data_IF_256237115313
#
_entry.id   IF_256237115313
#
_cell.length_a   1.000
_cell.length_b   1.000
_cell.length_c   1.000
_cell.angle_alpha   90.00
_cell.angle_beta   90.00
_cell.angle_gamma   90.00
#
_symmetry.space_group_name_H-M   'P 1'
#
loop_
_entity.id
_entity.type
_entity.pdbx_description
1 polymer ?
#
# COMPACT_ATOMS: atom_id res chain seq x y z
N UNK A 1 -10.12 -1.15 2.33
CA UNK A 1 -10.50 -2.17 1.31
C UNK A 1 -9.75 -2.70 0.42
N UNK A 2 -8.19 -3.64 -0.05
CA UNK A 2 -7.85 -3.80 -1.61
C UNK A 2 -8.96 -3.51 -2.37
N UNK A 3 -8.70 -2.67 -3.27
CA UNK A 3 -9.47 -1.74 -4.58
C UNK A 3 -9.25 -3.20 -5.78
N UNK A 4 -9.55 -4.57 -5.24
CA UNK A 4 -9.18 -5.74 -6.33
C UNK A 4 -9.61 -5.37 -7.92
N UNK A 5 -8.80 -4.80 -8.24
CA UNK A 5 -9.03 -4.59 -9.75
C UNK A 5 -9.27 -5.60 -10.51
N UNK A 6 -10.50 -5.94 -11.10
CA UNK A 6 -11.18 -7.21 -11.68
C UNK A 6 -10.91 -6.92 -13.22
N UNK A 7 -9.78 -7.65 -13.80
CA UNK A 7 -9.84 -7.91 -15.14
C UNK A 7 -10.69 -8.75 -16.25
N UNK A 8 -11.22 -7.75 -16.83
CA UNK A 8 -12.01 -8.61 -18.22
C UNK A 8 -11.90 -10.16 -18.27
N UNK A 9 -12.54 -11.00 -18.70
CA UNK A 9 -11.95 -12.46 -18.61
C UNK A 9 -10.91 -12.22 -19.89
N UNK A 10 -10.97 -11.36 -20.76
CA UNK A 10 -10.48 -11.09 -22.17
C UNK A 10 -8.98 -10.75 -22.24
N UNK A 11 -8.94 -10.13 -21.30
CA UNK A 11 -7.50 -9.45 -20.90
C UNK A 11 -6.81 -10.47 -20.39
N UNK A 12 -7.24 -11.40 -19.31
CA UNK A 12 -6.82 -12.43 -18.46
C UNK A 12 -6.09 -13.14 -19.36
N UNK A 13 -7.22 -13.46 -20.19
CA UNK A 13 -6.55 -14.70 -21.19
C UNK A 13 -5.73 -14.43 -22.10
N UNK A 14 -5.32 -13.00 -22.81
CA UNK A 14 -4.40 -12.25 -23.46
C UNK A 14 -3.15 -12.19 -22.95
N UNK A 15 -3.38 -12.50 -21.77
CA UNK A 15 -2.27 -12.07 -20.56
C UNK A 15 -1.44 -13.13 -20.44
N UNK A 16 -2.01 -14.52 -19.76
CA UNK A 16 -2.15 -15.77 -20.48
C UNK A 16 -0.99 -16.20 -21.29
N UNK A 17 -1.37 -16.13 -22.28
CA UNK A 17 -1.17 -16.08 -24.13
C UNK A 17 -0.07 -15.99 -23.87
N UNK A 18 0.33 -14.22 -23.59
CA UNK A 18 1.62 -13.57 -23.97
C UNK A 18 2.40 -14.12 -22.29
N UNK A 19 2.44 -14.37 -21.49
CA UNK A 19 2.82 -14.93 -20.91
C UNK A 19 3.68 -16.52 -21.12
N UNK A 20 2.76 -17.36 -21.60
CA UNK A 20 3.21 -18.63 -22.35
C UNK A 20 3.83 -18.02 -24.04
N UNK A 21 3.73 -17.41 -24.14
CA UNK A 21 4.95 -17.11 -25.51
C UNK A 21 6.27 -16.77 -25.25
N UNK A 22 6.31 -16.08 -23.77
CA UNK A 22 7.02 -15.38 -23.25
C UNK A 22 8.05 -16.18 -22.69
N UNK A 23 7.78 -17.39 -22.10
CA UNK A 23 8.05 -17.69 -20.86
C UNK A 23 8.56 -17.89 -19.39
N UNK A 24 7.43 -16.50 -19.43
CA UNK A 24 7.38 -15.51 -17.92
C UNK A 24 6.65 -16.03 -17.48
N UNK A 25 6.42 -15.90 -16.11
CA UNK A 25 5.46 -16.06 -15.33
C UNK A 25 4.42 -14.55 -15.35
N UNK A 26 3.37 -14.50 -15.35
CA UNK A 26 1.99 -13.96 -15.22
C UNK A 26 2.37 -12.50 -14.68
N UNK A 27 2.52 -12.03 -13.81
CA UNK A 27 3.26 -11.12 -12.98
C UNK A 27 4.41 -10.23 -13.45
N UNK A 28 5.48 -10.95 -14.22
CA UNK A 28 6.72 -10.40 -14.65
C UNK A 28 6.05 -10.08 -16.35
N UNK A 29 5.05 -10.44 -16.62
CA UNK A 29 4.75 -9.67 -18.17
C UNK A 29 4.08 -9.11 -17.89
N UNK A 30 2.96 -8.95 -16.57
CA UNK A 30 2.44 -7.56 -16.81
C UNK A 30 3.18 -6.49 -16.46
N UNK A 31 4.08 -6.47 -15.33
CA UNK A 31 5.18 -5.68 -15.02
C UNK A 31 5.86 -5.12 -16.27
N UNK A 32 6.18 -5.74 -17.35
CA UNK A 32 6.59 -5.40 -18.35
C UNK A 32 5.98 -4.80 -18.93
N UNK A 33 5.04 -5.29 -19.56
CA UNK A 33 3.82 -4.67 -20.42
C UNK A 33 3.23 -2.89 -19.66
N UNK A 34 3.10 -3.22 -18.34
CA UNK A 34 2.47 -1.74 -17.58
C UNK A 34 3.87 -0.83 -18.28
N UNK A 35 5.29 -1.01 -17.70
CA UNK A 35 6.47 -0.19 -17.58
C UNK A 35 6.49 0.17 -18.93
N UNK A 36 6.55 -0.16 -19.91
CA UNK A 36 6.56 -0.10 -21.19
C UNK A 36 5.15 0.48 -21.77
N UNK A 37 4.42 0.78 -21.84
CA UNK A 37 2.99 0.92 -22.17
C UNK A 37 2.50 2.91 -21.72
N UNK A 38 2.92 2.77 -20.48
CA UNK A 38 2.57 3.89 -19.63
C UNK A 38 2.86 4.94 -20.41
N UNK A 39 2.12 6.32 -20.56
CA UNK A 39 2.75 7.66 -21.30
C UNK A 39 4.08 8.14 -20.56
N UNK A 40 4.76 8.54 -21.12
CA UNK A 40 6.31 9.56 -20.88
C UNK A 40 5.55 10.46 -19.09
N UNK A 41 4.53 11.33 -19.24
CA UNK A 41 4.18 11.67 -18.36
C UNK A 41 4.08 11.00 -17.21
N UNK A 42 3.48 10.13 -17.22
CA UNK A 42 2.99 8.75 -16.41
C UNK A 42 4.55 8.24 -15.52
N UNK A 43 5.43 7.92 -16.40
CA UNK A 43 6.95 7.36 -16.44
C UNK A 43 7.62 8.58 -15.36
N UNK A 44 7.51 10.11 -16.03
CA UNK A 44 8.31 10.89 -14.81
C UNK A 44 7.42 11.33 -13.74
N UNK A 45 6.14 11.01 -13.55
CA UNK A 45 5.93 10.92 -12.13
C UNK A 45 6.02 9.50 -11.43
N UNK A 46 6.24 8.46 -12.02
CA UNK A 46 6.48 7.67 -11.43
C UNK A 46 8.12 7.16 -10.82
N UNK A 47 8.82 8.10 -11.55
CA UNK A 47 10.36 8.68 -10.99
C UNK A 47 10.50 9.40 -10.15
N UNK A 48 9.86 10.27 -10.40
CA UNK A 48 9.14 11.19 -9.04
C UNK A 48 9.39 11.02 -7.95
N UNK A 49 8.30 9.91 -7.98
CA UNK A 49 7.67 8.84 -6.55
C UNK A 49 8.58 8.29 -6.24
N UNK A 50 9.66 7.66 -6.94
CA UNK A 50 10.71 6.83 -6.71
C UNK A 50 11.52 7.54 -5.67
N UNK A 51 12.25 8.64 -6.29
CA UNK A 51 12.91 9.41 -6.29
C UNK A 51 12.61 9.88 -4.23
N UNK A 52 11.15 10.60 -4.56
CA UNK A 52 10.85 11.02 -2.78
C UNK A 52 11.26 9.78 -1.93
N UNK A 53 10.65 8.41 -2.27
CA UNK A 53 10.54 7.39 -1.42
C UNK A 53 12.40 7.16 -1.30
N UNK A 54 12.95 7.05 -1.83
CA UNK A 54 14.92 6.64 -1.79
C UNK A 54 15.15 7.98 -0.68
N UNK A 55 14.33 9.01 -0.89
CA UNK A 55 15.26 9.91 -0.12
C UNK A 55 14.84 10.09 1.18
N UNK A 56 13.96 9.32 1.94
CA UNK A 56 12.91 9.29 3.17
C UNK A 56 13.81 8.44 3.51
N UNK A 57 13.90 8.65 5.59
CA UNK A 57 14.83 7.61 6.35
C UNK A 57 13.78 6.68 6.27
N UNK A 58 14.58 5.63 6.81
CA UNK A 58 13.37 4.64 7.39
C UNK A 58 12.52 4.82 8.06
N UNK A 59 11.15 4.10 7.91
CA UNK A 59 10.20 4.38 8.56
C UNK A 59 10.39 4.55 10.41
N UNK A 60 10.90 3.33 10.47
CA UNK A 60 11.60 3.68 11.89
C UNK A 60 12.22 4.72 12.70
N UNK A 61 13.16 5.16 11.89
CA UNK A 61 13.73 6.37 11.98
C UNK A 61 13.09 8.05 11.77
N UNK A 62 11.74 7.66 11.43
CA UNK A 62 11.32 9.01 11.07
C UNK A 62 9.61 9.08 12.42
N UNK A 63 10.08 10.05 12.96
CA UNK A 63 9.18 9.99 14.50
C UNK A 63 8.04 10.55 14.24
N UNK A 64 7.99 11.17 13.30
CA UNK A 64 6.93 12.30 12.67
C UNK A 64 5.74 10.66 11.76
N UNK A 65 6.53 10.04 10.90
CA UNK A 65 5.16 8.87 10.71
C UNK A 65 5.08 7.92 11.80
N UNK A 66 6.05 7.55 12.45
CA UNK A 66 5.64 6.52 13.52
C UNK A 66 4.62 7.34 14.34
N UNK A 67 4.73 8.42 14.73
CA UNK A 67 3.42 9.32 15.40
C UNK A 67 1.79 9.50 14.54
N UNK A 68 2.17 9.34 13.46
CA UNK A 68 1.00 9.75 12.06
C UNK A 68 0.58 8.33 11.93
N UNK A 69 1.06 6.86 12.03
CA UNK A 69 0.83 5.64 12.39
C UNK A 69 -0.51 5.12 13.30
N UNK A 70 -0.47 6.05 14.44
CA UNK A 70 -0.67 5.76 15.60
C UNK A 70 -2.31 6.02 15.65
N UNK A 71 -1.80 7.38 15.22
CA UNK A 71 -3.08 8.51 15.04
C UNK A 71 -4.25 7.91 13.81
N UNK A 72 -3.78 7.31 12.90
CA UNK A 72 -4.41 6.88 11.52
C UNK A 72 -4.97 5.76 12.17
N UNK A 73 -3.63 4.52 13.02
CA UNK A 73 -4.59 3.60 13.48
C UNK A 73 -5.66 3.47 14.45
N UNK A 74 -5.61 4.25 15.02
CA UNK A 74 -6.99 5.15 16.21
C UNK A 74 -8.37 5.80 15.16
N UNK A 75 -8.20 6.13 14.10
CA UNK A 75 -9.00 6.50 13.39
C UNK A 75 -10.56 5.90 13.09
N UNK A 76 -11.42 6.80 12.67
CA UNK A 76 -12.57 6.29 12.66
C UNK A 76 -12.98 7.01 11.63
N UNK A 77 -13.57 6.16 9.91
CA UNK A 77 -13.64 4.99 9.71
C UNK A 77 -11.78 4.75 9.98
N UNK A 78 -11.99 3.01 10.64
CA UNK A 78 -10.64 2.47 10.38
C UNK A 78 -9.90 2.47 8.87
N UNK A 79 -9.27 2.88 8.72
CA UNK A 79 -8.17 2.67 7.71
C UNK A 79 -7.46 1.46 7.74
N UNK A 80 -7.37 1.05 6.36
CA UNK A 80 -5.96 -0.18 5.80
C UNK A 80 -4.83 0.13 6.27
N UNK A 81 -3.85 -0.26 6.29
CA UNK A 81 -2.55 -0.42 5.83
C UNK A 81 -1.84 0.46 4.99
N UNK A 82 -2.90 -0.25 4.27
CA UNK A 82 -2.36 0.71 2.36
C UNK A 82 -3.00 2.22 2.48
N UNK A 83 -3.76 2.13 3.07
CA UNK A 83 -4.39 3.50 3.28
C UNK A 83 -3.36 4.54 4.02
N UNK A 84 -3.00 4.01 5.32
CA UNK A 84 -1.86 4.37 5.82
C UNK A 84 -0.77 4.98 5.17
N UNK A 85 -0.19 4.10 4.65
CA UNK A 85 0.89 4.31 4.20
C UNK A 85 0.86 5.13 3.17
N UNK A 86 -0.08 5.25 2.12
CA UNK A 86 -0.12 6.13 0.99
C UNK A 86 -0.46 7.71 1.75
N UNK A 87 -0.78 7.85 2.80
CA UNK A 87 -1.08 9.04 3.41
C UNK A 87 0.28 9.44 4.08
N UNK A 88 1.04 8.74 4.74
CA UNK A 88 2.11 9.29 5.56
C UNK A 88 3.13 9.25 4.48
N UNK A 89 3.42 8.37 3.07
CA UNK A 89 3.80 8.39 2.11
C UNK A 89 5.28 7.55 2.14
N UNK A 90 4.70 6.07 2.81
CA UNK A 90 5.80 4.91 3.04
C UNK A 90 4.96 3.74 1.99
N UNK A 91 5.61 2.41 1.94
CA UNK A 91 4.98 1.47 1.52
C UNK A 91 4.43 0.59 2.42
N UNK A 92 3.66 -0.11 2.16
CA UNK A 92 2.45 -1.01 2.38
C UNK A 92 3.38 -1.94 3.74
N UNK A 93 4.42 -2.39 2.84
CA UNK A 93 5.30 -3.52 3.74
C UNK A 93 5.80 -3.07 4.96
N UNK A 94 6.60 -1.81 4.44
CA UNK A 94 7.69 -1.20 5.90
C UNK A 94 6.30 -0.66 6.78
N UNK A 95 4.93 0.28 6.65
CA UNK A 95 3.56 0.41 7.37
C UNK A 95 3.34 -1.11 8.29
N UNK A 96 3.06 -2.25 7.21
CA UNK A 96 2.54 -3.23 7.99
C UNK A 96 3.65 -3.76 8.96
N UNK A 97 4.93 -3.51 8.45
CA UNK A 97 5.76 -4.38 9.59
C UNK A 97 6.04 -3.39 10.85
N UNK A 98 6.04 -2.11 10.69
CA UNK A 98 6.04 -0.93 11.57
C UNK A 98 4.58 -1.40 12.57
N UNK A 99 3.50 -1.86 11.87
CA UNK A 99 1.88 -1.78 12.28
C UNK A 99 2.39 -3.01 13.63
N UNK A 100 3.10 -4.13 12.96
CA UNK A 100 2.94 -5.91 13.47
C UNK A 100 3.89 -5.62 15.02
N UNK A 101 5.34 -4.76 14.54
CA UNK A 101 6.22 -4.87 15.78
C UNK A 101 5.58 -3.40 17.16
N UNK A 102 4.77 -2.63 16.61
CA UNK A 102 3.94 -1.80 17.84
C UNK A 102 3.01 -2.36 18.35
N UNK A 103 2.25 -3.53 17.70
CA UNK A 103 1.31 -4.66 18.16
C UNK A 103 2.17 -5.26 18.80
N UNK A 104 2.79 -5.56 18.64
CA UNK A 104 3.70 -6.60 19.75
C UNK A 104 4.29 -6.18 20.95
N UNK A 105 4.77 -4.90 20.74
CA UNK A 105 5.22 -3.76 21.91
C UNK A 105 3.98 -3.46 22.70
N UNK A 106 2.79 -3.32 22.54
CA UNK A 106 2.14 -2.77 23.27
C UNK A 106 1.47 -1.63 22.75
N UNK A 107 2.08 -1.07 22.17
CA UNK A 107 2.16 0.49 21.22
C UNK A 107 0.59 0.89 20.40
N UNK A 108 0.51 -0.45 20.13
CA UNK A 108 -1.43 -0.41 19.30
C UNK A 108 -2.07 -1.31 19.68
N UNK A 109 -3.45 -1.01 19.41
CA UNK A 109 -4.54 -1.64 19.51
C UNK A 109 -4.79 -2.76 18.87
N UNK A 110 -4.82 -4.29 18.84
CA UNK A 110 -5.52 -4.86 17.74
C UNK A 110 -6.96 -4.37 17.20
N UNK A 111 -7.05 -4.98 16.17
CA UNK A 111 -8.11 -5.06 14.88
C UNK A 111 -8.76 -5.53 15.61
N UNK A 112 -9.93 -5.15 16.91
CA UNK A 112 -10.99 -5.97 17.47
C UNK A 112 -11.66 -4.82 18.60
N UNK A 113 -10.58 -4.71 19.08
CA UNK A 113 -10.68 -4.27 20.86
C UNK A 113 -11.51 -2.52 20.27
N UNK A 114 -11.58 -1.56 19.54
CA UNK A 114 -12.55 -0.75 19.12
C UNK A 114 -13.38 -1.22 18.89
N UNK A 115 -14.21 -1.87 19.40
CA UNK A 115 -16.17 -2.30 19.09
C UNK A 115 -16.71 -1.00 20.25
N UNK A 116 -16.85 0.28 19.57
CA UNK A 116 -17.54 1.38 20.53
C UNK A 116 -17.39 1.94 19.67
N UNK A 117 -18.84 2.51 19.13
CA UNK A 117 -19.11 3.69 18.26
C UNK A 117 -19.16 4.69 19.57
N UNK A 118 -18.24 6.16 19.62
CA UNK A 118 -18.75 7.42 20.41
C UNK A 118 -19.81 7.34 20.60
N UNK A 119 -20.14 7.08 22.11
CA UNK A 119 -21.51 8.01 22.81
C UNK A 119 -21.19 8.81 22.30
N UNK A 120 -22.63 9.58 21.50
CA UNK A 120 -23.14 10.81 21.20
C UNK A 120 -23.69 11.49 22.73
N UNK A 121 -22.57 12.21 23.20
CA UNK A 121 -22.74 13.13 24.29
C UNK A 121 -24.03 14.22 23.86
N UNK A 122 -24.95 14.24 23.59
CA UNK A 122 -26.13 15.15 24.38
C UNK A 122 -27.38 14.77 24.25
#
# INVERSE_FOLDING_TARGET
MRKQFTMRPSVYQALLIEARHRQQDLGAVLEDMILTSISQESREALERWRRDMESRPPLEEDPEAMEAIKDLWASYPRLSTLEIGERIGYPYEAVSGAIKRMLQKGDLEPRGHLASKPKKGV
#
